data_IF_613183635796
#
_entry.id   IF_613183635796
#
_cell.length_a   1.000
_cell.length_b   1.000
_cell.length_c   1.000
_cell.angle_alpha   90.00
_cell.angle_beta   90.00
_cell.angle_gamma   90.00
#
_symmetry.space_group_name_H-M   'P 1'
#
loop_
_entity.id
_entity.type
_entity.pdbx_description
1 polymer ?
#
# COMPACT_ATOMS: atom_id res chain seq x y z
N UNK A 1 -31.82 10.14 7.96
CA UNK A 1 -31.48 8.59 7.79
C UNK A 1 -30.20 8.21 7.87
N UNK A 2 -29.91 7.44 8.99
CA UNK A 2 -28.68 7.30 9.17
C UNK A 2 -28.05 6.14 8.04
N UNK A 3 -26.97 7.39 7.65
CA UNK A 3 -26.30 6.87 6.25
C UNK A 3 -25.73 5.24 6.20
N UNK A 4 -25.21 4.94 7.81
CA UNK A 4 -24.44 3.74 8.52
C UNK A 4 -25.42 2.46 8.09
N UNK A 5 -26.82 2.63 8.06
CA UNK A 5 -27.76 1.27 7.94
C UNK A 5 -28.33 0.67 6.38
N UNK A 6 -27.43 1.91 5.53
CA UNK A 6 -28.03 1.42 3.78
C UNK A 6 -26.74 0.38 3.74
N UNK A 7 -27.65 -0.38 2.66
CA UNK A 7 -27.37 -1.65 2.09
C UNK A 7 -25.56 -1.07 1.43
N UNK A 8 -25.64 0.07 0.85
CA UNK A 8 -24.30 0.40 -0.23
C UNK A 8 -23.19 0.68 0.50
N UNK A 9 -23.82 1.65 1.66
CA UNK A 9 -22.58 1.69 2.59
C UNK A 9 -22.03 0.29 3.64
N UNK A 10 -22.55 -0.20 3.79
CA UNK A 10 -21.89 -2.30 4.31
C UNK A 10 -21.45 -2.46 3.00
N UNK A 11 -21.66 -2.10 1.94
CA UNK A 11 -20.79 -3.26 1.05
C UNK A 11 -19.90 -2.55 0.82
N UNK A 12 -19.60 -0.88 0.35
CA UNK A 12 -18.52 0.00 0.73
C UNK A 12 -17.73 -0.57 1.80
N UNK A 13 -17.84 -0.40 2.74
CA UNK A 13 -17.30 -1.30 4.19
C UNK A 13 -16.45 -1.88 3.65
N UNK A 14 -17.41 -2.99 3.67
CA UNK A 14 -16.70 -4.70 3.27
C UNK A 14 -15.52 -4.63 2.09
N UNK A 15 -15.94 -3.85 0.72
CA UNK A 15 -14.61 -3.71 -0.64
C UNK A 15 -13.56 -2.76 0.19
N UNK A 16 -13.95 -1.98 1.23
CA UNK A 16 -12.32 -1.30 1.45
C UNK A 16 -11.67 -1.66 2.43
N UNK A 17 -12.48 -2.56 3.64
CA UNK A 17 -11.93 -2.28 5.13
C UNK A 17 -10.76 -2.76 4.93
N UNK A 18 -9.92 -4.41 4.07
CA UNK A 18 -8.68 -4.33 4.35
C UNK A 18 -8.02 -3.67 4.39
N UNK A 19 -8.28 -2.85 3.04
CA UNK A 19 -7.25 -1.67 3.01
C UNK A 19 -6.85 -0.68 3.85
N UNK A 20 -8.13 -0.40 4.35
CA UNK A 20 -8.19 0.86 5.25
C UNK A 20 -7.42 0.52 6.40
N UNK A 21 -7.57 -0.70 7.06
CA UNK A 21 -6.42 -1.50 8.24
C UNK A 21 -4.89 -1.23 7.66
N UNK A 22 -4.63 -1.74 6.78
CA UNK A 22 -3.11 -1.37 5.90
C UNK A 22 -2.87 0.14 5.98
N UNK A 23 -3.86 0.77 5.47
CA UNK A 23 -3.13 2.86 5.80
C UNK A 23 -3.27 2.73 6.63
N UNK A 24 -4.01 2.56 7.92
CA UNK A 24 -4.42 3.11 9.27
C UNK A 24 -3.44 2.64 10.32
N UNK A 25 -2.32 1.25 9.97
CA UNK A 25 -1.16 0.49 10.38
C UNK A 25 0.07 2.15 9.76
N UNK A 26 0.34 2.46 9.26
CA UNK A 26 1.31 3.36 8.53
C UNK A 26 0.86 4.73 8.83
N UNK A 27 -0.06 4.97 9.59
CA UNK A 27 -0.88 6.48 9.28
C UNK A 27 -1.01 6.90 8.01
N UNK A 28 -1.78 6.39 7.12
CA UNK A 28 -2.16 7.28 5.70
C UNK A 28 -3.12 7.25 5.12
N UNK A 29 -3.64 6.58 6.30
CA UNK A 29 -5.40 6.35 6.12
C UNK A 29 -5.88 8.17 6.09
N UNK A 30 -6.80 8.34 5.09
CA UNK A 30 -7.51 9.90 4.90
C UNK A 30 -8.82 9.81 6.06
N UNK A 31 -8.30 10.48 7.02
CA UNK A 31 -9.71 10.33 8.17
C UNK A 31 -10.50 12.05 7.49
N UNK A 32 -11.91 12.30 7.44
CA UNK A 32 -12.47 13.57 7.35
C UNK A 32 -12.20 14.54 8.15
N UNK A 33 -11.23 15.44 7.82
CA UNK A 33 -11.11 16.99 8.29
C UNK A 33 -12.05 17.51 8.97
N UNK A 34 -13.49 17.24 8.86
CA UNK A 34 -14.45 17.92 9.32
C UNK A 34 -14.79 18.05 11.14
N UNK A 35 -14.15 17.23 12.05
CA UNK A 35 -13.94 17.45 13.41
C UNK A 35 -12.75 16.35 13.60
N UNK A 36 -11.70 17.16 13.83
CA UNK A 36 -10.26 16.45 15.05
C UNK A 36 -9.92 17.63 14.78
N UNK A 37 -9.73 18.23 16.31
CA UNK A 37 -8.52 18.76 17.10
C UNK A 37 -7.31 17.91 16.66
N UNK A 38 -6.56 18.87 15.76
CA UNK A 38 -5.15 17.83 14.77
C UNK A 38 -4.56 16.95 15.70
N UNK A 39 -5.08 15.60 15.57
CA UNK A 39 -4.59 14.99 16.14
C UNK A 39 -3.14 14.60 16.14
N UNK A 40 -2.37 15.26 18.01
CA UNK A 40 -1.06 15.32 17.44
C UNK A 40 -0.05 13.46 17.23
N UNK A 41 -0.88 12.57 17.88
CA UNK A 41 -0.71 11.35 18.01
C UNK A 41 -0.63 10.88 16.34
N UNK A 42 -1.10 10.85 15.71
CA UNK A 42 -1.36 10.51 14.17
C UNK A 42 -0.01 11.02 13.58
N UNK A 43 0.05 12.19 13.44
CA UNK A 43 1.52 13.27 12.95
C UNK A 43 2.95 12.38 13.35
N UNK A 44 3.06 12.54 14.71
CA UNK A 44 3.94 11.99 15.95
C UNK A 44 3.91 11.00 14.66
N UNK A 45 3.30 9.72 14.97
CA UNK A 45 3.25 8.31 14.69
C UNK A 45 4.09 8.24 13.05
N UNK A 46 3.27 9.14 12.21
CA UNK A 46 3.82 8.83 10.38
C UNK A 46 5.15 9.72 10.60
N UNK A 47 5.97 10.60 11.77
CA UNK A 47 7.18 10.74 11.65
C UNK A 47 8.21 10.00 12.18
N UNK A 48 7.55 9.18 12.94
CA UNK A 48 8.32 7.77 13.91
C UNK A 48 8.95 6.80 12.32
N UNK A 49 7.53 6.66 11.39
CA UNK A 49 7.92 5.96 10.40
C UNK A 49 8.81 6.52 9.39
N UNK A 50 8.76 7.38 9.14
CA UNK A 50 9.63 8.25 8.23
C UNK A 50 10.95 8.52 8.71
N UNK A 51 10.91 8.85 9.62
CA UNK A 51 12.31 8.70 10.49
C UNK A 51 12.76 7.63 10.38
N UNK A 52 12.06 6.36 10.79
CA UNK A 52 12.77 5.26 10.81
C UNK A 52 12.91 4.33 9.51
N UNK A 53 12.30 4.38 8.30
CA UNK A 53 12.68 4.71 6.91
C UNK A 53 13.97 5.09 6.14
N UNK A 54 14.30 6.18 6.48
CA UNK A 54 15.49 7.13 6.60
C UNK A 54 16.94 6.92 7.46
N UNK A 55 16.35 6.38 8.91
CA UNK A 55 17.91 6.68 9.33
C UNK A 55 17.98 5.30 9.89
N UNK A 56 17.49 3.90 10.11
CA UNK A 56 17.08 2.65 10.22
C UNK A 56 17.17 1.83 8.92
N UNK A 57 17.05 2.33 7.70
CA UNK A 57 17.30 1.33 6.23
C UNK A 57 18.08 2.57 5.28
N UNK A 58 17.45 3.27 5.01
CA UNK A 58 18.12 3.98 3.77
C UNK A 58 19.46 4.19 3.80
N UNK A 59 19.43 5.53 4.90
CA UNK A 59 20.90 5.52 5.07
C UNK A 59 22.36 4.56 5.33
N UNK A 60 21.71 3.43 6.25
CA UNK A 60 22.84 2.43 6.38
C UNK A 60 23.22 1.71 5.00
N UNK A 61 21.72 1.54 4.21
CA UNK A 61 21.80 0.65 2.71
C UNK A 61 22.83 1.15 1.96
N UNK A 62 22.52 2.48 1.90
CA UNK A 62 23.13 3.17 1.11
C UNK A 62 24.88 3.49 1.76
N UNK A 63 25.50 3.61 2.79
CA UNK A 63 26.51 3.41 3.63
C UNK A 63 26.79 1.99 2.78
N UNK A 64 26.20 0.92 3.28
CA UNK A 64 26.89 -0.37 2.42
C UNK A 64 26.95 -0.77 1.24
N UNK A 65 26.63 -0.08 0.36
CA UNK A 65 26.73 0.39 -1.12
C UNK A 65 27.84 0.68 -1.47
N UNK A 66 28.20 1.77 -0.65
CA UNK A 66 29.38 2.61 -0.60
C UNK A 66 30.78 2.06 -0.33
N UNK A 67 30.52 1.02 0.94
CA UNK A 67 31.71 0.49 1.25
C UNK A 67 32.08 -0.83 0.89
N UNK A 68 31.05 -1.55 -0.29
CA UNK A 68 31.26 -2.53 -1.21
C UNK A 68 31.52 -2.31 -2.70
N UNK A 69 31.79 -0.84 -2.82
CA UNK A 69 31.90 -0.20 -4.42
C UNK A 69 32.58 -1.24 -5.31
N UNK A 70 34.02 -1.66 -4.75
CA UNK A 70 35.53 -2.26 -5.58
C UNK A 70 34.87 -3.66 -5.95
N UNK A 71 33.66 -4.16 -5.41
CA UNK A 71 33.09 -5.62 -5.49
C UNK A 71 31.98 -5.42 -6.63
N UNK A 72 31.54 -5.12 -7.53
CA UNK A 72 30.29 -5.45 -8.38
C UNK A 72 29.25 -6.23 -8.43
N UNK A 73 30.31 -7.30 -7.78
CA UNK A 73 28.85 -8.81 -7.32
C UNK A 73 27.84 -8.54 -6.34
N UNK A 74 28.74 -8.01 -5.24
CA UNK A 74 28.20 -7.34 -4.16
C UNK A 74 27.83 -6.24 -4.21
N UNK A 75 27.86 -5.23 -4.97
CA UNK A 75 26.65 -3.99 -5.20
C UNK A 75 25.80 -4.06 -5.55
N UNK A 76 25.59 -5.59 -7.04
CA UNK A 76 24.63 -5.87 -7.55
C UNK A 76 23.50 -6.06 -6.32
N UNK A 77 24.22 -6.77 -5.61
CA UNK A 77 23.29 -7.41 -4.65
C UNK A 77 22.57 -6.53 -3.79
N UNK A 78 23.35 -5.77 -3.39
CA UNK A 78 22.88 -4.90 -2.04
C UNK A 78 21.50 -3.84 -2.99
N UNK A 79 21.51 -3.78 -4.19
CA UNK A 79 21.64 -2.69 -4.90
C UNK A 79 19.51 -3.36 -5.29
N UNK A 80 19.60 -4.80 -5.44
CA UNK A 80 18.17 -5.53 -5.48
C UNK A 80 17.48 -5.41 -4.12
N UNK A 81 17.64 -4.91 -2.74
CA UNK A 81 17.20 -4.67 -1.52
C UNK A 81 16.79 -3.10 -1.52
N UNK A 82 17.95 -2.37 -1.77
CA UNK A 82 17.99 -0.83 -1.62
C UNK A 82 17.12 -0.07 -2.50
N UNK A 83 17.20 -0.37 -3.74
CA UNK A 83 16.50 -0.01 -4.78
C UNK A 83 15.01 -0.46 -4.67
N UNK A 84 13.78 -1.17 -4.04
CA UNK A 84 12.62 -1.44 -3.24
C UNK A 84 12.46 -0.47 -2.39
N UNK A 85 13.70 -0.40 -1.17
CA UNK A 85 13.60 0.47 -0.26
C UNK A 85 13.13 1.94 -0.22
N UNK A 86 14.05 1.67 -1.09
CA UNK A 86 13.89 3.58 -1.68
C UNK A 86 12.41 3.88 -2.54
N UNK A 87 12.00 3.07 -3.11
CA UNK A 87 10.77 3.21 -3.73
C UNK A 87 10.33 3.44 -3.08
N UNK A 88 9.89 2.46 -1.25
CA UNK A 88 8.95 2.48 -0.15
C UNK A 88 8.69 4.27 0.25
N UNK A 89 9.65 4.42 0.18
CA UNK A 89 9.95 5.90 1.11
C UNK A 89 9.70 6.92 0.19
N UNK A 90 9.93 6.88 -0.80
CA UNK A 90 9.44 7.69 -2.44
C UNK A 90 7.48 7.51 -2.35
N UNK A 91 7.22 6.24 -2.36
CA UNK A 91 5.67 6.32 -2.30
C UNK A 91 5.17 6.72 -1.16
N UNK A 92 5.57 6.19 -0.04
CA UNK A 92 5.31 7.18 1.36
C UNK A 92 4.98 8.49 1.35
N UNK A 93 5.86 9.26 0.52
CA UNK A 93 6.04 10.52 0.69
C UNK A 93 5.46 11.34 -0.03
N UNK A 94 4.96 10.63 -1.79
CA UNK A 94 4.13 10.75 -2.57
C UNK A 94 2.67 10.51 -1.65
N UNK A 95 2.38 9.34 -1.36
CA UNK A 95 0.90 9.50 -0.68
C UNK A 95 0.62 10.27 -0.07
N UNK A 96 1.20 10.68 1.04
CA UNK A 96 1.21 11.43 2.37
C UNK A 96 0.89 12.81 2.14
N UNK A 97 1.47 13.40 0.94
CA UNK A 97 1.49 14.63 0.17
C UNK A 97 0.05 14.63 -0.94
N UNK A 98 -0.18 13.51 -1.08
CA UNK A 98 -1.75 13.53 -2.38
C UNK A 98 -2.50 12.90 -1.32
N UNK A 99 -2.40 13.16 0.08
CA UNK A 99 -3.44 12.96 1.04
C UNK A 99 -5.17 13.57 0.96
N UNK A 100 -5.23 14.48 0.15
CA UNK A 100 -6.32 14.96 0.04
C UNK A 100 -7.12 14.54 -1.40
N UNK A 101 -6.36 14.09 -2.53
CA UNK A 101 -6.99 13.71 -3.69
C UNK A 101 -6.72 11.57 -3.40
N UNK A 102 -6.17 11.46 -1.97
CA UNK A 102 -6.67 10.12 -1.70
C UNK A 102 -7.89 10.18 -1.33
N UNK A 103 -8.46 11.12 -0.07
CA UNK A 103 -9.22 11.15 0.31
C UNK A 103 -10.59 11.57 -0.58
N UNK A 104 -10.24 12.19 -1.86
CA UNK A 104 -11.41 12.31 -2.59
C UNK A 104 -11.91 11.35 -3.31
N UNK A 105 -10.49 10.52 -3.57
CA UNK A 105 -10.86 8.93 -4.67
C UNK A 105 -11.49 8.36 -3.38
N UNK A 106 -11.38 7.88 -2.32
CA UNK A 106 -12.04 7.20 -1.07
C UNK A 106 -13.76 7.63 -0.97
N UNK A 107 -13.69 9.00 -1.09
CA UNK A 107 -15.18 9.43 -1.00
C UNK A 107 -15.72 9.77 -2.50
N UNK A 108 -15.39 9.44 -3.23
CA UNK A 108 -16.58 9.30 -4.64
C UNK A 108 -16.41 7.88 -4.66
N UNK A 109 -15.56 6.98 -3.99
CA UNK A 109 -15.63 5.52 -4.49
C UNK A 109 -17.08 4.97 -3.60
N UNK A 110 -17.11 6.20 -2.16
CA UNK A 110 -18.13 5.71 -1.27
C UNK A 110 -19.47 6.19 -2.15
N UNK A 111 -19.33 6.94 -2.59
CA UNK A 111 -20.44 7.70 -3.41
C UNK A 111 -21.38 7.08 -4.65
N UNK A 112 -19.91 6.41 -5.36
CA UNK A 112 -20.46 5.42 -6.13
C UNK A 112 -21.11 4.10 -5.55
N UNK A 113 -20.83 3.90 -4.61
CA UNK A 113 -21.40 2.69 -3.35
C UNK A 113 -22.87 2.83 -3.44
N UNK A 114 -22.97 4.05 -2.82
CA UNK A 114 -24.30 4.34 -2.51
C UNK A 114 -25.30 4.87 -2.92
N UNK A 115 -24.39 5.49 -4.72
CA UNK A 115 -25.63 6.00 -5.36
C UNK A 115 -26.74 4.53 -5.89
N UNK A 116 -27.98 4.75 -6.41
CA UNK A 116 -29.17 3.73 -6.35
C UNK A 116 -28.32 3.23 -7.44
N UNK A 117 -28.57 2.06 -7.53
CA UNK A 117 -28.00 0.69 -8.55
C UNK A 117 -29.09 -0.31 -8.90
N UNK A 118 -29.45 -0.69 -9.95
CA UNK A 118 -29.88 -2.18 -10.41
C UNK A 118 -29.36 -3.35 -9.39
N UNK A 119 -29.56 -4.69 -9.40
CA UNK A 119 -28.98 -5.60 -9.01
C UNK A 119 -28.27 -6.13 -9.67
N UNK A 120 -27.81 -5.68 -10.80
CA UNK A 120 -26.94 -6.28 -12.05
C UNK A 120 -25.70 -5.56 -11.92
N UNK A 121 -26.06 -4.35 -11.77
CA UNK A 121 -24.78 -3.31 -11.40
C UNK A 121 -23.80 -3.76 -9.94
N UNK A 122 -25.11 -3.67 -9.24
CA UNK A 122 -24.50 -3.81 -7.98
C UNK A 122 -23.31 -5.22 -8.01
N UNK A 123 -24.09 -6.28 -8.57
CA UNK A 123 -22.89 -7.18 -8.90
C UNK A 123 -21.99 -6.98 -9.48
N UNK A 124 -21.79 -6.19 -10.35
CA UNK A 124 -20.71 -6.38 -11.39
C UNK A 124 -19.61 -5.49 -10.48
N UNK A 125 -20.34 -4.57 -9.59
CA UNK A 125 -18.99 -3.74 -8.45
C UNK A 125 -18.53 -4.92 -7.29
N UNK A 126 -19.52 -5.72 -6.72
CA UNK A 126 -19.50 -6.65 -6.23
C UNK A 126 -18.45 -7.50 -6.35
N UNK A 127 -18.30 -8.14 -7.70
CA UNK A 127 -17.43 -9.14 -8.51
C UNK A 127 -15.92 -8.53 -8.78
N UNK A 128 -15.87 -6.88 -8.64
CA UNK A 128 -14.41 -6.04 -8.82
C UNK A 128 -14.22 -6.28 -7.48
N UNK A 129 -14.58 -5.73 -6.35
CA UNK A 129 -14.36 -6.02 -5.38
C UNK A 129 -13.57 -7.20 -4.83
N UNK A 130 -14.51 -8.16 -4.82
CA UNK A 130 -14.23 -10.00 -4.65
C UNK A 130 -12.66 -10.20 -5.46
N UNK A 131 -12.73 -9.82 -6.48
CA UNK A 131 -10.90 -9.97 -7.33
C UNK A 131 -10.30 -9.02 -6.64
N UNK A 132 -10.20 -7.66 -6.25
CA UNK A 132 -9.45 -6.98 -5.64
C UNK A 132 -8.73 -7.23 -4.46
N UNK A 133 -9.48 -7.98 -3.88
CA UNK A 133 -9.76 -8.34 -2.26
C UNK A 133 -8.60 -10.05 -2.36
N UNK A 134 -9.04 -10.74 -3.00
CA UNK A 134 -8.29 -11.76 -3.83
C UNK A 134 -6.68 -11.43 -4.11
N UNK A 135 -6.58 -10.90 -4.72
CA UNK A 135 -4.90 -10.35 -5.37
C UNK A 135 -4.74 -9.42 -3.97
N UNK A 136 -5.17 -8.67 -3.10
CA UNK A 136 -4.61 -8.53 -1.84
C UNK A 136 -4.01 -9.77 -1.23
N UNK A 137 -4.92 -10.47 -0.60
CA UNK A 137 -4.85 -11.63 0.25
C UNK A 137 -3.89 -12.45 -0.16
N UNK A 138 -3.69 -12.67 -1.49
CA UNK A 138 -2.79 -13.51 -2.10
C UNK A 138 -1.32 -12.66 -1.99
N UNK A 139 -1.44 -11.33 -2.51
CA UNK A 139 -0.28 -10.28 -2.05
C UNK A 139 0.17 -10.24 -0.79
N UNK A 140 -0.65 -10.16 0.52
CA UNK A 140 -0.27 -10.13 1.75
C UNK A 140 0.36 -11.81 1.87
N UNK A 141 -0.10 -13.01 1.65
CA UNK A 141 -0.06 -14.42 1.79
C UNK A 141 1.99 -14.47 1.83
N UNK A 142 2.06 -13.63 0.13
CA UNK A 142 3.29 -13.73 -0.12
C UNK A 142 4.25 -13.26 1.13
N UNK A 143 3.97 -12.09 1.19
CA UNK A 143 4.68 -11.28 1.47
C UNK A 143 5.16 -11.33 3.21
N UNK A 144 4.06 -11.56 3.91
CA UNK A 144 4.33 -12.01 5.17
C UNK A 144 5.14 -13.51 5.42
N UNK A 145 5.14 -14.43 4.70
CA UNK A 145 5.50 -15.65 4.41
C UNK A 145 7.07 -15.63 3.93
N UNK A 146 7.50 -14.10 2.51
CA UNK A 146 8.79 -13.99 2.34
C UNK A 146 9.52 -13.30 4.03
N UNK A 147 8.30 -12.30 4.37
CA UNK A 147 9.35 -11.80 5.62
C UNK A 147 9.71 -13.43 6.93
N UNK A 148 8.67 -13.69 7.27
CA UNK A 148 9.38 -14.64 8.10
C UNK A 148 10.23 -15.64 7.79
N UNK A 149 10.65 -15.96 6.78
CA UNK A 149 11.40 -16.66 5.80
C UNK A 149 12.93 -16.20 6.51
N UNK A 150 13.37 -14.72 5.80
CA UNK A 150 14.20 -14.16 5.84
C UNK A 150 14.29 -14.21 7.45
N UNK A 151 13.21 -13.23 7.97
CA UNK A 151 13.57 -13.32 9.86
C UNK A 151 14.19 -14.45 10.26
N UNK A 152 13.57 -16.02 10.00
CA UNK A 152 13.69 -17.02 10.32
C UNK A 152 15.54 -17.38 10.10
N UNK A 153 15.55 -17.33 8.84
CA UNK A 153 16.65 -17.57 8.65
C UNK A 153 17.49 -16.70 9.11
N UNK A 154 17.53 -15.67 9.09
CA UNK A 154 18.73 -15.12 9.98
C UNK A 154 19.46 -15.33 11.91
N UNK A 155 17.59 -15.52 11.90
CA UNK A 155 17.66 -15.98 13.81
C UNK A 155 18.47 -17.51 13.75
N UNK A 156 18.19 -18.38 12.87
CA UNK A 156 19.29 -19.72 12.51
C UNK A 156 20.74 -19.41 12.31
N UNK A 157 21.28 -18.27 12.35
CA UNK A 157 22.60 -17.99 11.42
C UNK A 157 22.94 -18.84 9.87
N UNK A 158 21.95 -19.14 9.25
CA UNK A 158 22.05 -20.03 8.36
C UNK A 158 22.40 -19.19 6.81
N UNK A 159 23.17 -19.23 6.48
CA UNK A 159 23.95 -18.70 4.97
C UNK A 159 23.08 -19.00 3.50
N UNK A 160 22.13 -18.64 3.58
CA UNK A 160 21.66 -19.47 2.36
C UNK A 160 21.54 -19.00 0.51
N UNK A 161 22.43 -17.60 0.78
CA UNK A 161 23.06 -16.80 -0.14
C UNK A 161 24.75 -16.73 -0.13
N UNK A 162 25.31 -17.74 -0.68
CA UNK A 162 27.11 -17.92 -0.79
C UNK A 162 27.82 -18.00 0.28
N UNK A 163 28.25 -18.98 -0.06
CA UNK A 163 29.67 -19.26 1.46
C UNK A 163 30.88 -18.03 0.55
N UNK A 164 30.63 -16.81 1.51
CA UNK A 164 31.60 -15.63 1.73
C UNK A 164 32.40 -16.39 2.51
N UNK A 165 33.90 -16.61 2.42
CA UNK A 165 35.21 -17.05 2.95
C UNK A 165 35.45 -15.88 3.76
N UNK A 166 34.56 -15.68 4.36
CA UNK A 166 35.14 -14.71 5.72
C UNK A 166 35.18 -15.49 6.97
N UNK A 167 35.91 -16.08 7.51
CA UNK A 167 36.42 -16.29 8.68
C UNK A 167 35.82 -15.82 10.32
N UNK A 168 34.64 -15.36 10.12
CA UNK A 168 34.26 -14.54 10.84
C UNK A 168 33.14 -14.79 11.16
N UNK A 169 32.61 -15.46 12.44
CA UNK A 169 31.65 -15.88 12.88
C UNK A 169 30.41 -14.41 13.30
N UNK A 170 29.53 -14.27 12.53
CA UNK A 170 29.08 -13.05 12.94
C UNK A 170 27.78 -13.27 13.04
N UNK A 171 26.86 -12.79 13.96
CA UNK A 171 25.54 -13.38 13.75
C UNK A 171 24.55 -12.55 13.02
N UNK A 172 23.68 -13.00 11.70
CA UNK A 172 22.97 -12.67 11.14
C UNK A 172 22.06 -11.57 11.40
N UNK A 173 21.97 -10.16 11.09
CA UNK A 173 20.76 -9.41 10.84
C UNK A 173 20.15 -9.66 9.74
N UNK A 174 18.98 -8.94 9.82
CA UNK A 174 17.90 -9.51 8.57
C UNK A 174 17.97 -8.67 7.22
N UNK A 175 18.98 -7.60 7.36
CA UNK A 175 19.09 -6.79 6.62
C UNK A 175 20.58 -6.32 6.84
N UNK A 176 21.28 -7.00 5.78
CA UNK A 176 22.72 -6.68 5.26
C UNK A 176 22.93 -4.98 5.00
N UNK A 177 23.51 -4.12 6.27
CA UNK A 177 23.48 -2.69 6.59
C UNK A 177 24.08 -1.93 6.98
N UNK A 178 24.67 -1.21 6.80
CA UNK A 178 26.03 -0.70 8.04
C UNK A 178 25.35 -0.59 9.09
N UNK A 179 25.65 -0.78 10.17
CA UNK A 179 26.18 -0.36 11.34
C UNK A 179 27.44 0.91 11.96
N UNK A 180 26.87 1.68 12.26
CA UNK A 180 27.71 3.03 12.81
C UNK A 180 28.32 2.78 13.90
N UNK A 181 27.86 1.10 14.64
CA UNK A 181 28.34 0.98 15.92
C UNK A 181 28.58 -0.39 16.11
N UNK A 182 28.91 -0.95 17.35
CA UNK A 182 29.09 -2.43 16.91
C UNK A 182 27.95 -3.03 17.70
N UNK A 183 27.05 -3.67 16.43
CA UNK A 183 25.90 -3.95 16.24
C UNK A 183 26.26 -5.99 17.05
N UNK A 184 27.21 -6.24 17.17
CA UNK A 184 27.09 -7.50 17.74
C UNK A 184 27.48 -7.44 19.16
N UNK A 185 27.74 -6.89 19.52
CA UNK A 185 27.88 -7.39 21.02
C UNK A 185 25.91 -7.09 21.82
N UNK A 186 26.07 -8.15 22.88
CA UNK A 186 24.51 -8.21 23.94
C UNK A 186 24.43 -6.74 24.96
N UNK A 187 23.48 -6.18 24.81
CA UNK A 187 22.25 -6.32 24.08
C UNK A 187 22.16 -5.16 22.80
N UNK A 188 23.22 -4.72 22.27
CA UNK A 188 22.55 -4.02 21.02
C UNK A 188 22.54 -5.01 20.01
N UNK A 189 22.57 -6.12 19.18
CA UNK A 189 22.38 -6.87 18.77
C UNK A 189 20.99 -7.33 18.75
N UNK A 190 20.26 -7.41 19.99
CA UNK A 190 18.87 -7.88 20.06
C UNK A 190 18.05 -6.53 19.94
N UNK A 191 18.74 -5.86 20.20
CA UNK A 191 17.55 -4.04 20.04
C UNK A 191 17.70 -3.67 18.28
N UNK A 192 19.00 -4.14 17.62
CA UNK A 192 19.15 -3.72 16.08
C UNK A 192 18.26 -4.59 15.57
N UNK A 193 18.55 -6.04 16.15
CA UNK A 193 17.23 -7.27 15.27
C UNK A 193 15.85 -6.57 15.14
N UNK A 194 15.19 -6.32 16.55
CA UNK A 194 14.16 -6.10 16.63
C UNK A 194 13.64 -4.28 16.10
N UNK A 195 14.28 -3.56 16.16
CA UNK A 195 14.17 -2.43 15.37
C UNK A 195 14.18 -2.75 13.87
N UNK A 196 15.00 -3.33 13.06
CA UNK A 196 15.26 -3.74 11.89
C UNK A 196 13.60 -4.17 11.34
N UNK A 197 13.47 -5.42 12.44
CA UNK A 197 12.18 -6.24 11.98
C UNK A 197 11.15 -5.19 11.70
N UNK A 198 10.57 -4.31 12.64
CA UNK A 198 9.83 -3.13 13.10
C UNK A 198 9.57 -2.39 12.06
N UNK A 199 11.15 -1.86 11.64
CA UNK A 199 11.44 -1.10 9.84
C UNK A 199 10.72 -1.90 8.83
N UNK A 200 11.34 -3.04 9.03
CA UNK A 200 10.96 -3.88 7.29
C UNK A 200 9.76 -4.22 7.78
N UNK A 201 8.89 -4.70 8.55
CA UNK A 201 7.45 -4.69 8.46
C UNK A 201 6.91 -3.42 8.17
N UNK A 202 7.04 -2.36 8.24
CA UNK A 202 6.84 -0.76 8.17
C UNK A 202 6.72 -0.71 6.53
N UNK A 203 7.81 -1.06 5.76
CA UNK A 203 8.28 -0.80 4.73
C UNK A 203 7.46 -1.80 3.84
N UNK A 204 7.18 -3.27 4.20
CA UNK A 204 6.48 -4.14 3.76
C UNK A 204 4.83 -3.91 3.41
N UNK A 205 4.14 -3.27 4.30
CA UNK A 205 2.77 -2.43 4.67
C UNK A 205 2.48 -1.38 3.28
N UNK A 206 3.87 -0.38 3.40
CA UNK A 206 3.49 0.61 2.38
C UNK A 206 3.65 -0.18 1.41
N UNK A 207 4.85 -0.69 0.73
CA UNK A 207 4.99 -1.65 -0.41
C UNK A 207 3.76 -1.84 -0.87
N UNK A 208 3.30 -2.96 -0.23
CA UNK A 208 2.00 -3.81 -0.76
C UNK A 208 0.50 -2.68 -0.52
N UNK A 209 0.56 -1.52 0.27
CA UNK A 209 -0.80 -1.13 0.80
C UNK A 209 -0.86 -0.16 -0.42
N UNK A 210 0.01 0.61 -0.67
CA UNK A 210 -0.02 1.75 -2.09
C UNK A 210 -0.38 0.89 -3.43
N UNK A 211 0.16 0.04 -3.35
CA UNK A 211 0.33 -1.18 -4.83
C UNK A 211 -1.21 -1.94 -4.89
N UNK A 212 -1.95 -2.60 -3.95
CA UNK A 212 -2.70 -3.14 -3.95
C UNK A 212 -4.04 -1.95 -4.03
N UNK A 213 -3.66 -1.00 -3.33
CA UNK A 213 -5.05 0.61 -3.25
C UNK A 213 -5.22 1.07 -5.06
N UNK A 214 -4.42 0.82 -5.49
CA UNK A 214 -3.72 1.17 -7.00
C UNK A 214 -4.54 0.24 -7.61
N UNK A 215 -4.45 -0.78 -7.36
CA UNK A 215 -5.08 -2.13 -8.02
C UNK A 215 -6.81 -1.98 -7.87
N UNK A 216 -7.26 -1.75 -6.84
CA UNK A 216 -8.43 -1.08 -6.38
C UNK A 216 -9.14 -0.14 -6.83
N UNK A 217 -8.54 0.80 -7.23
CA UNK A 217 -9.07 1.83 -7.82
C UNK A 217 -9.49 1.52 -9.80
N UNK A 218 -7.89 0.53 -10.24
CA UNK A 218 -8.21 0.28 -11.32
C UNK A 218 -9.44 -0.82 -11.36
N UNK A 219 -9.40 -1.50 -10.37
CA UNK A 219 -10.90 -2.67 -10.88
C UNK A 219 -12.13 -1.60 -10.27
N UNK A 220 -12.78 -0.84 -9.43
CA UNK A 220 -13.74 0.08 -9.02
C UNK A 220 -14.33 0.32 -10.27
N UNK A 221 -13.26 1.39 -11.39
CA UNK A 221 -13.42 2.16 -12.49
C UNK A 221 -13.67 1.17 -13.32
N UNK A 222 -13.31 0.13 -13.41
CA UNK A 222 -13.43 -1.14 -14.63
C UNK A 222 -14.97 -1.01 -14.57
N UNK A 223 -15.37 -1.75 -12.79
CA UNK A 223 -16.72 -1.81 -12.70
C UNK A 223 -17.83 -1.10 -13.51
N UNK A 224 -17.30 0.31 -12.94
CA UNK A 224 -18.06 1.62 -13.08
C UNK A 224 -18.40 1.55 -14.36
N UNK A 225 -17.09 1.56 -15.46
CA UNK A 225 -17.22 1.75 -16.99
C UNK A 225 -18.12 0.07 -17.20
N UNK A 226 -18.01 -0.84 -16.59
CA UNK A 226 -18.95 -2.13 -17.82
C UNK A 226 -20.43 -1.69 -17.03
N UNK A 227 -20.83 -1.16 -15.85
CA UNK A 227 -21.92 -0.40 -15.51
C UNK A 227 -22.82 0.33 -16.56
N UNK A 228 -21.51 0.89 -16.88
CA UNK A 228 -21.67 2.50 -17.65
C UNK A 228 -21.98 1.75 -19.14
N UNK A 229 -21.34 1.13 -19.78
CA UNK A 229 -21.63 -0.29 -20.95
C UNK A 229 -22.97 -0.50 -21.12
N UNK A 230 -23.48 -1.46 -20.07
CA UNK A 230 -24.75 -2.07 -19.58
C UNK A 230 -25.78 -0.80 -20.03
N UNK A 231 -26.15 0.12 -19.14
CA UNK A 231 -26.67 1.33 -19.28
C UNK A 231 -26.75 2.30 -20.65
N UNK A 232 -25.91 2.35 -21.63
CA UNK A 232 -25.88 2.53 -22.48
C UNK A 232 -26.68 1.73 -23.80
N UNK A 233 -26.03 0.32 -23.80
CA UNK A 233 -27.06 -1.12 -24.55
C UNK A 233 -28.32 -1.07 -23.90
N UNK A 234 -28.74 -1.06 -22.67
CA UNK A 234 -30.17 -0.92 -22.39
C UNK A 234 -30.71 0.46 -22.74
N UNK A 235 -30.14 1.70 -22.98
CA UNK A 235 -30.62 3.32 -23.20
C UNK A 235 -31.00 3.11 -25.18
N UNK A 236 -29.96 2.10 -25.71
CA UNK A 236 -30.64 2.12 -27.16
C UNK A 236 -31.72 1.34 -27.34
N UNK A 237 -32.25 0.30 -26.30
CA UNK A 237 -33.34 -0.17 -26.32
C UNK A 237 -34.51 0.77 -26.09
N UNK A 238 -34.66 1.99 -25.42
CA UNK A 238 -35.30 2.76 -24.78
C UNK A 238 -35.76 3.82 -25.32
N UNK A 239 -37.17 4.65 -25.34
CA UNK A 239 -37.27 6.35 -25.91
C UNK A 239 -36.91 7.29 -25.46
N UNK A 240 -36.20 7.20 -23.91
CA UNK A 240 -35.72 8.56 -23.10
C UNK A 240 -34.46 8.43 -23.30
N UNK A 241 -33.70 9.00 -24.61
CA UNK A 241 -32.19 8.78 -25.33
C UNK A 241 -31.93 10.25 -24.95
N UNK A 242 -32.45 11.56 -24.51
CA UNK A 242 -31.94 12.60 -23.75
C UNK A 242 -30.88 12.43 -22.36
N UNK A 243 -32.17 12.10 -21.72
CA UNK A 243 -32.24 12.27 -20.10
C UNK A 243 -31.01 11.46 -19.40
N UNK A 244 -30.61 10.03 -20.45
CA UNK A 244 -30.13 9.31 -19.58
C UNK A 244 -28.31 9.25 -20.66
N UNK A 245 -28.63 10.48 -22.10
CA UNK A 245 -27.11 10.19 -22.28
C UNK A 245 -26.74 11.44 -21.69
N UNK A 246 -27.52 12.44 -21.07
CA UNK A 246 -27.20 13.94 -20.13
C UNK A 246 -26.39 12.91 -19.59
N UNK A 247 -26.90 12.11 -18.58
CA UNK A 247 -26.56 11.81 -17.27
C UNK A 247 -25.17 10.54 -17.60
N UNK A 248 -24.87 10.33 -18.97
CA UNK A 248 -23.95 9.34 -19.39
C UNK A 248 -23.10 10.25 -19.74
N UNK A 249 -22.47 11.77 -20.38
CA UNK A 249 -21.96 12.54 -20.48
C UNK A 249 -21.69 13.45 -18.83
N UNK A 250 -22.64 13.24 -18.14
CA UNK A 250 -21.99 13.76 -16.92
C UNK A 250 -21.03 12.80 -16.14
N UNK A 251 -21.35 11.57 -16.14
CA UNK A 251 -20.51 10.89 -15.84
C UNK A 251 -19.35 10.53 -16.36
N UNK A 252 -19.22 10.64 -17.71
CA UNK A 252 -17.90 10.39 -18.39
C UNK A 252 -16.63 11.57 -18.37
N UNK A 253 -17.61 12.54 -18.09
CA UNK A 253 -16.87 13.94 -17.78
C UNK A 253 -16.39 13.62 -16.30
N UNK A 254 -16.93 13.04 -15.46
CA UNK A 254 -16.48 12.96 -14.15
C UNK A 254 -15.72 12.30 -13.80
N UNK A 255 -15.71 11.36 -14.68
CA UNK A 255 -14.67 9.93 -15.15
C UNK A 255 -13.17 10.62 -15.55
N UNK A 256 -12.98 11.08 -16.91
CA UNK A 256 -12.52 12.36 -17.43
C UNK A 256 -11.38 13.20 -16.11
N UNK A 257 -11.90 13.58 -15.06
CA UNK A 257 -11.94 14.69 -14.05
C UNK A 257 -10.72 13.64 -12.88
N UNK A 258 -10.85 12.30 -12.60
CA UNK A 258 -10.17 11.52 -11.95
C UNK A 258 -8.52 11.15 -13.00
N UNK A 259 -8.72 11.14 -14.06
CA UNK A 259 -7.88 10.83 -14.62
C UNK A 259 -6.73 12.32 -14.36
N UNK A 260 -7.06 13.58 -14.68
CA UNK A 260 -6.78 14.62 -14.52
C UNK A 260 -6.33 14.86 -12.73
N UNK A 261 -6.54 13.93 -12.38
CA UNK A 261 -5.89 14.05 -10.31
C UNK A 261 -5.31 13.16 -10.06
N UNK A 262 -4.98 11.72 -10.99
CA UNK A 262 -3.66 11.08 -10.63
C UNK A 262 -2.35 11.43 -11.14
#
# INVERSE_FOLDING_TARGET
MDITNSSGYRDFMWAVNLHRLAFEMVGLWPKHYKCIKKNLWAEIWVAIVIISLIFISNIPMICTIIQVWGNMLLVIDNLHTTLPQIMVSVKYVIIRRKRKVLLSIVNMMAEDWMAFKLNRERNVMIKRAQTGRLIMMIGYIIIITGFFTVNFLSLLDIHVLYVTNYTDRRRLLPLETYHFYNSYKSPQFELTFFIQILTTLFAAVIYMSVDIFLVVIVLHICGQLENFRCRLIDLVLYKDFNKILNDIVTFHLRLIRYEFLL
#
